data_IF_522478539964
#
_entry.id   IF_522478539964
#
_cell.length_a   1.000
_cell.length_b   1.000
_cell.length_c   1.000
_cell.angle_alpha   90.00
_cell.angle_beta   90.00
_cell.angle_gamma   90.00
#
_symmetry.space_group_name_H-M   'P 1'
#
loop_
_entity.id
_entity.type
_entity.pdbx_description
1 polymer ?
#
# COMPACT_ATOMS: atom_id res chain seq x y z
N UNK A 1 32.32 -3.56 -6.72
CA UNK A 1 31.30 -2.72 -5.75
C UNK A 1 30.09 -3.37 -6.04
N UNK A 2 29.79 -4.28 -5.72
CA UNK A 2 28.44 -4.76 -6.00
C UNK A 2 26.94 -4.00 -6.00
N UNK A 3 26.20 -3.70 -6.77
CA UNK A 3 24.57 -3.03 -7.35
C UNK A 3 24.12 -3.43 -5.54
N UNK A 4 23.78 -2.57 -4.45
CA UNK A 4 22.75 -2.65 -3.23
C UNK A 4 21.36 -3.39 -3.66
N UNK A 5 21.11 -4.40 -2.79
CA UNK A 5 20.04 -5.10 -3.36
C UNK A 5 18.83 -4.09 -3.13
N UNK A 6 17.79 -4.54 -4.16
CA UNK A 6 16.77 -3.62 -3.46
C UNK A 6 16.03 -3.89 -2.51
N UNK A 7 15.33 -2.74 -1.84
CA UNK A 7 15.11 -3.00 -0.64
C UNK A 7 13.15 -3.34 -1.67
N UNK A 8 12.52 -3.33 -0.54
CA UNK A 8 11.13 -4.22 -0.45
C UNK A 8 10.33 -3.14 -1.04
N UNK A 9 10.62 -1.57 -0.46
CA UNK A 9 10.15 -0.22 -0.35
C UNK A 9 10.15 0.10 -1.98
N UNK A 10 11.19 -0.35 -2.57
CA UNK A 10 11.49 0.29 -3.85
C UNK A 10 10.88 0.08 -5.11
N UNK A 11 10.55 -1.47 -4.61
CA UNK A 11 9.38 -2.63 -5.77
C UNK A 11 8.04 -1.81 -5.52
N UNK A 12 7.68 -1.15 -4.11
CA UNK A 12 6.41 -0.41 -3.85
C UNK A 12 5.88 0.42 -4.47
N UNK A 13 6.86 1.32 -4.72
CA UNK A 13 6.67 2.72 -5.09
C UNK A 13 7.12 2.75 -6.45
N UNK A 14 7.69 1.64 -7.08
CA UNK A 14 7.64 1.94 -8.52
C UNK A 14 6.31 1.11 -9.18
N UNK A 15 5.92 -0.07 -8.95
CA UNK A 15 4.81 -0.64 -8.89
C UNK A 15 3.41 0.60 -8.87
N UNK A 16 3.26 1.09 -7.46
CA UNK A 16 2.44 2.37 -7.34
C UNK A 16 2.43 3.08 -8.42
N UNK A 17 3.89 3.88 -8.69
CA UNK A 17 4.03 4.93 -9.97
C UNK A 17 3.19 4.20 -11.46
N UNK A 18 3.77 3.06 -11.94
CA UNK A 18 3.31 2.11 -12.94
C UNK A 18 2.01 2.17 -12.99
N UNK A 19 1.20 1.70 -11.70
CA UNK A 19 -0.46 1.38 -11.72
C UNK A 19 -0.77 2.88 -11.85
N UNK A 20 -0.35 4.16 -11.60
CA UNK A 20 -0.68 5.34 -11.47
C UNK A 20 -1.03 5.80 -13.33
N UNK A 21 0.44 5.95 -13.59
CA UNK A 21 0.63 5.77 -14.94
C UNK A 21 -0.60 5.35 -15.90
N UNK A 22 -0.71 3.89 -15.62
CA UNK A 22 -1.70 3.11 -16.38
C UNK A 22 -3.15 3.79 -16.14
N UNK A 23 -3.39 4.10 -15.12
CA UNK A 23 -4.75 4.10 -14.33
C UNK A 23 -5.07 5.62 -14.74
N UNK A 24 -4.09 6.72 -15.18
CA UNK A 24 -4.64 7.98 -15.02
C UNK A 24 -4.59 8.11 -17.38
N UNK A 25 -3.69 7.08 -17.77
CA UNK A 25 -3.74 7.19 -19.19
C UNK A 25 -4.93 6.59 -19.94
N UNK A 26 -5.85 5.74 -18.98
CA UNK A 26 -7.25 4.62 -19.31
C UNK A 26 -8.42 6.20 -19.25
N UNK A 27 -8.00 7.06 -18.44
CA UNK A 27 -8.98 8.31 -18.55
C UNK A 27 -8.85 9.65 -19.40
N UNK A 28 -7.49 9.14 -19.96
CA UNK A 28 -7.30 10.18 -21.36
C UNK A 28 -8.37 10.37 -22.46
N UNK A 29 -9.44 10.89 -22.80
CA UNK A 29 -10.62 10.68 -23.48
C UNK A 29 -10.20 10.60 -25.20
N UNK A 30 -9.23 10.37 -25.24
CA UNK A 30 -8.65 10.91 -26.42
C UNK A 30 -7.70 9.38 -27.57
N UNK A 31 -7.43 8.76 -26.45
CA UNK A 31 -6.59 7.63 -26.44
C UNK A 31 -7.52 6.06 -25.73
N UNK A 32 -7.94 5.32 -26.38
CA UNK A 32 -8.67 3.75 -25.95
C UNK A 32 -7.84 2.76 -25.46
N UNK A 33 -7.35 3.18 -23.88
CA UNK A 33 -6.07 2.40 -23.46
C UNK A 33 -6.82 0.90 -22.63
N UNK A 34 -7.04 0.05 -23.05
CA UNK A 34 -7.56 -0.85 -22.84
C UNK A 34 -6.95 -2.02 -22.15
N UNK A 35 -5.75 -2.32 -23.10
CA UNK A 35 -4.68 -3.26 -22.34
C UNK A 35 -2.98 -2.81 -22.15
N UNK A 36 -2.22 -3.33 -21.46
CA UNK A 36 -1.00 -3.61 -21.74
C UNK A 36 0.00 -2.88 -23.18
N UNK A 37 -0.58 -3.22 -23.78
CA UNK A 37 0.12 -3.62 -25.22
C UNK A 37 -0.44 -1.91 -26.09
N UNK A 38 -1.27 -1.45 -25.61
CA UNK A 38 -1.59 0.42 -26.35
C UNK A 38 -1.26 1.20 -24.78
N UNK A 39 -1.01 0.35 -23.84
CA UNK A 39 -0.52 1.76 -23.11
C UNK A 39 0.95 1.58 -23.29
N UNK A 40 1.55 0.67 -23.70
CA UNK A 40 3.23 0.84 -24.01
C UNK A 40 3.16 1.40 -25.15
N UNK A 41 2.81 1.40 -26.17
CA UNK A 41 2.64 2.03 -27.28
C UNK A 41 2.21 4.01 -27.10
N UNK A 42 1.70 4.21 -26.20
CA UNK A 42 1.10 5.37 -25.73
C UNK A 42 2.34 6.06 -24.97
N UNK A 43 2.57 5.18 -24.27
CA UNK A 43 3.95 5.52 -23.49
C UNK A 43 5.03 6.10 -24.09
N UNK A 44 5.52 4.91 -25.42
CA UNK A 44 6.35 4.97 -26.25
C UNK A 44 6.67 6.33 -27.29
N UNK A 45 5.51 6.32 -27.79
CA UNK A 45 5.08 7.16 -28.81
C UNK A 45 5.26 8.96 -28.38
N UNK A 46 4.75 8.48 -27.17
CA UNK A 46 5.38 10.19 -26.55
C UNK A 46 6.75 10.27 -25.84
N UNK A 47 7.38 9.74 -25.74
CA UNK A 47 8.89 9.75 -24.92
C UNK A 47 9.46 10.39 -25.85
N UNK A 48 10.47 11.23 -25.72
CA UNK A 48 11.72 11.55 -26.51
C UNK A 48 13.08 10.51 -26.15
N UNK A 49 12.48 8.92 -25.53
CA UNK A 49 13.68 8.20 -25.39
C UNK A 49 13.44 7.38 -26.21
N UNK A 50 14.86 6.79 -27.19
CA UNK A 50 14.64 5.26 -27.80
C UNK A 50 13.83 4.00 -26.96
N UNK A 51 12.92 3.36 -27.79
CA UNK A 51 12.06 2.17 -27.22
C UNK A 51 13.24 1.31 -26.73
N UNK A 52 14.07 1.16 -25.68
CA UNK A 52 14.06 0.22 -24.82
C UNK A 52 12.80 -0.63 -24.17
N UNK A 53 12.25 -0.99 -25.51
CA UNK A 53 11.33 -1.87 -25.01
C UNK A 53 11.18 -2.84 -23.65
N UNK A 54 12.52 -3.01 -23.09
CA UNK A 54 12.88 -3.65 -21.94
C UNK A 54 12.48 -3.35 -20.38
N UNK A 55 13.23 -1.66 -20.46
CA UNK A 55 12.71 -0.83 -18.76
C UNK A 55 11.63 -0.77 -18.91
N UNK A 56 10.72 -0.70 -19.50
CA UNK A 56 9.36 0.19 -19.26
C UNK A 56 8.34 -1.25 -18.61
N UNK A 57 8.61 -2.35 -19.28
CA UNK A 57 7.92 -3.86 -18.58
C UNK A 57 8.74 -3.77 -17.14
N UNK A 58 9.95 -3.95 -17.05
CA UNK A 58 10.88 -4.13 -15.62
C UNK A 58 9.65 -3.00 -14.92
N UNK A 59 9.75 -1.50 -14.90
CA UNK A 59 8.48 -1.16 -13.85
C UNK A 59 7.29 -1.62 -13.34
N UNK A 60 6.66 -2.04 -14.38
CA UNK A 60 5.33 -3.28 -14.09
C UNK A 60 5.68 -4.12 -12.77
N UNK A 61 7.17 -4.52 -12.81
CA UNK A 61 7.46 -5.04 -11.85
C UNK A 61 7.92 -4.78 -10.51
N UNK A 62 8.25 -3.76 -10.59
CA UNK A 62 9.55 -2.82 -9.59
C UNK A 62 10.60 -3.34 -9.84
N UNK A 63 11.00 -3.79 -10.88
CA UNK A 63 12.36 -4.58 -11.03
C UNK A 63 13.57 -3.46 -11.66
N UNK A 64 13.25 -2.31 -11.65
CA UNK A 64 13.82 -1.09 -12.18
C UNK A 64 13.38 0.16 -11.27
N UNK A 65 14.63 1.23 -10.60
CA UNK A 65 13.63 2.44 -10.79
C UNK A 65 14.04 3.37 -12.27
N UNK A 66 12.36 3.99 -12.00
CA UNK A 66 12.59 5.04 -12.87
C UNK A 66 13.39 6.08 -13.26
N UNK A 67 14.15 6.10 -13.91
CA UNK A 67 15.05 7.20 -14.39
C UNK A 67 14.75 8.41 -14.96
N UNK A 68 15.88 9.60 -14.54
CA UNK A 68 15.38 10.89 -14.71
C UNK A 68 14.36 11.61 -15.61
N UNK A 69 15.00 10.74 -17.32
CA UNK A 69 14.35 11.01 -18.70
C UNK A 69 12.81 10.61 -18.17
N UNK A 70 12.60 9.06 -17.78
CA UNK A 70 11.37 8.42 -17.60
C UNK A 70 10.43 9.47 -16.91
N UNK A 71 11.07 9.89 -15.65
CA UNK A 71 10.26 10.68 -14.97
C UNK A 71 9.37 12.02 -15.16
N UNK A 72 10.48 12.75 -16.20
CA UNK A 72 9.97 13.94 -16.69
C UNK A 72 9.02 13.38 -18.12
N UNK A 73 9.44 12.55 -18.60
CA UNK A 73 8.66 12.39 -19.99
C UNK A 73 6.84 11.78 -19.40
N UNK A 74 6.86 11.12 -18.14
CA UNK A 74 5.47 11.27 -18.02
C UNK A 74 4.94 11.83 -17.10
N UNK A 75 5.70 13.34 -16.51
CA UNK A 75 5.11 14.22 -15.64
C UNK A 75 4.21 15.03 -16.73
N UNK A 76 4.58 15.28 -18.04
CA UNK A 76 4.66 16.01 -19.25
C UNK A 76 3.35 15.58 -19.55
N UNK A 77 2.87 14.70 -19.20
CA UNK A 77 2.20 13.53 -19.90
C UNK A 77 0.95 13.12 -18.68
N UNK A 78 0.95 12.94 -17.78
CA UNK A 78 0.20 12.68 -16.64
C UNK A 78 0.82 13.33 -15.66
N UNK A 79 0.25 14.68 -14.85
CA UNK A 79 0.40 15.38 -14.04
C UNK A 79 0.83 14.30 -12.74
N UNK A 80 1.28 14.86 -12.05
CA UNK A 80 1.55 14.50 -10.50
C UNK A 80 2.21 12.67 -10.88
N UNK A 81 2.43 12.80 -11.64
CA UNK A 81 3.24 11.30 -11.52
C UNK A 81 4.31 11.83 -10.77
N UNK A 82 5.40 12.55 -10.69
CA UNK A 82 6.28 12.65 -10.01
C UNK A 82 6.07 12.95 -8.25
N UNK A 83 4.98 13.37 -7.63
CA UNK A 83 4.27 13.27 -6.29
C UNK A 83 4.48 11.81 -6.09
N UNK A 84 3.64 11.21 -7.12
CA UNK A 84 3.21 9.64 -6.68
C UNK A 84 4.65 8.73 -6.18
N UNK A 85 5.61 9.14 -7.43
CA UNK A 85 7.24 8.16 -7.28
C UNK A 85 8.06 8.98 -6.13
N UNK A 86 8.22 10.31 -5.76
CA UNK A 86 8.78 10.45 -5.12
C UNK A 86 8.44 11.32 -3.63
N UNK A 87 6.92 10.46 -3.36
CA UNK A 87 6.54 10.48 -2.15
C UNK A 87 7.03 9.99 -1.05
N UNK A 88 6.78 11.08 0.15
CA UNK A 88 8.07 10.10 1.56
C UNK A 88 7.49 9.20 1.88
N UNK A 89 6.26 8.80 1.67
CA UNK A 89 6.00 7.23 2.14
C UNK A 89 6.53 6.07 1.74
N UNK A 90 7.56 6.75 0.83
CA UNK A 90 8.50 5.49 0.18
C UNK A 90 9.63 5.73 1.11
N UNK A 91 9.93 6.35 1.98
CA UNK A 91 11.20 6.50 2.88
C UNK A 91 11.28 5.77 4.08
N UNK A 92 9.79 5.81 4.80
CA UNK A 92 9.14 5.14 6.14
C UNK A 92 10.53 4.02 6.48
N UNK A 93 10.87 3.05 5.54
CA UNK A 93 11.81 1.74 5.98
C UNK A 93 13.03 2.74 6.53
N UNK A 94 13.58 3.68 5.81
CA UNK A 94 15.05 3.98 6.40
C UNK A 94 15.04 5.25 7.19
N UNK A 95 13.94 6.00 7.43
CA UNK A 95 13.65 6.99 8.56
C UNK A 95 13.56 6.60 10.04
N UNK A 96 14.94 7.05 10.60
CA UNK A 96 14.86 7.58 11.62
C UNK A 96 14.35 8.65 11.99
N UNK A 97 13.16 8.57 13.00
CA UNK A 97 12.36 9.90 13.42
C UNK A 97 13.02 10.26 14.16
N UNK A 98 13.31 11.18 14.92
CA UNK A 98 14.10 12.72 15.48
C UNK A 98 12.75 13.63 15.15
N UNK A 99 12.58 13.98 16.46
CA UNK A 99 11.29 15.03 16.68
C UNK A 99 11.36 16.16 15.29
N UNK A 100 12.54 16.94 15.40
CA UNK A 100 12.57 17.92 14.16
C UNK A 100 12.21 16.70 12.85
N UNK A 101 12.54 15.97 12.43
CA UNK A 101 12.26 15.82 11.10
C UNK A 101 11.24 15.23 10.67
N UNK A 102 9.94 14.70 11.98
CA UNK A 102 8.79 14.62 12.13
C UNK A 102 7.88 15.47 11.58
N UNK A 103 8.18 16.47 12.75
CA UNK A 103 7.55 18.27 12.17
C UNK A 103 8.00 18.60 11.00
N UNK A 104 8.85 18.52 10.73
CA UNK A 104 9.23 18.81 8.75
C UNK A 104 8.24 18.24 7.82
N UNK A 105 8.34 16.25 8.43
CA UNK A 105 7.73 15.93 7.41
C UNK A 105 6.45 16.32 7.22
N UNK A 106 5.82 16.49 8.49
CA UNK A 106 3.77 16.99 9.52
C UNK A 106 3.83 17.95 8.23
N UNK A 107 4.64 19.31 7.79
CA UNK A 107 4.48 20.78 7.58
C UNK A 107 4.56 20.28 6.16
N UNK A 108 5.17 19.30 5.66
CA UNK A 108 5.00 19.16 3.97
C UNK A 108 4.05 18.29 3.48
N UNK A 109 3.32 17.77 4.43
CA UNK A 109 1.95 17.08 3.94
C UNK A 109 0.80 18.32 3.40
N UNK A 110 0.13 17.66 2.30
CA UNK A 110 -0.95 18.47 1.68
C UNK A 110 -1.66 19.70 2.87
N UNK A 111 -1.82 20.62 1.79
CA UNK A 111 -2.60 21.85 3.09
C UNK A 111 -4.12 21.41 3.82
N UNK A 112 -4.79 20.43 3.38
CA UNK A 112 -5.82 20.16 3.74
C UNK A 112 -6.06 18.81 4.74
N UNK A 113 -4.53 17.97 4.91
CA UNK A 113 -4.64 17.21 6.15
C UNK A 113 -3.57 17.97 6.83
N UNK A 114 -2.55 17.97 6.78
CA UNK A 114 -1.64 19.75 7.70
C UNK A 114 -2.09 20.37 8.73
N UNK A 115 -3.56 21.19 7.83
CA UNK A 115 -4.00 21.48 8.88
C UNK A 115 -4.76 20.66 10.26
N UNK A 116 -4.88 19.61 10.22
CA UNK A 116 -5.14 18.90 11.03
C UNK A 116 -4.36 17.85 12.14
N UNK A 117 -2.74 18.23 11.82
CA UNK A 117 -2.28 17.67 12.40
C UNK A 117 -0.70 18.04 12.89
N UNK A 118 -0.64 19.74 12.02
CA UNK A 118 0.32 20.40 12.84
C UNK A 118 -0.22 21.86 12.78
N UNK A 119 0.01 22.95 13.68
CA UNK A 119 -0.07 24.57 13.98
C UNK A 119 0.64 25.00 13.28
N UNK A 120 0.47 25.90 12.82
CA UNK A 120 1.54 26.60 11.31
C UNK A 120 1.78 27.74 12.14
N UNK A 121 1.59 28.26 12.73
CA UNK A 121 1.99 29.49 14.39
C UNK A 121 2.79 29.09 15.23
N UNK A 122 2.82 27.78 15.85
CA UNK A 122 3.78 27.30 16.83
C UNK A 122 4.80 25.77 16.39
N UNK A 123 4.69 25.38 15.10
CA UNK A 123 5.35 24.84 14.92
C UNK A 123 5.27 23.26 15.95
N UNK A 124 3.89 22.82 16.32
CA UNK A 124 4.08 21.86 17.22
C UNK A 124 2.97 20.88 16.84
N UNK A 125 2.79 19.75 16.54
CA UNK A 125 1.62 18.72 15.99
C UNK A 125 0.29 19.24 16.82
N UNK A 126 -0.56 19.35 16.93
CA UNK A 126 -1.90 19.56 17.01
C UNK A 126 -2.49 18.48 18.42
N UNK A 127 -3.53 18.65 18.97
CA UNK A 127 -3.73 17.60 19.99
C UNK A 127 -4.70 16.26 19.22
N UNK A 128 -4.37 15.19 18.50
CA UNK A 128 -4.58 14.18 18.43
C UNK A 128 -5.84 13.57 18.86
N UNK A 129 -7.21 14.01 18.49
CA UNK A 129 -8.09 12.70 18.46
C UNK A 129 -8.76 11.82 17.61
N UNK A 130 -9.94 10.85 17.48
CA UNK A 130 -10.58 10.26 17.25
C UNK A 130 -11.08 10.51 16.33
N UNK A 131 -11.64 12.39 16.31
CA UNK A 131 -12.45 12.95 15.36
C UNK A 131 -11.41 13.01 14.24
N UNK A 132 -10.27 13.70 14.51
CA UNK A 132 -9.43 14.36 13.79
C UNK A 132 -9.08 12.82 12.80
N UNK A 133 -8.25 11.95 13.55
CA UNK A 133 -7.87 10.97 12.33
C UNK A 133 -8.73 10.06 11.45
N UNK A 134 -10.60 10.58 11.99
CA UNK A 134 -11.35 10.07 11.05
C UNK A 134 -11.59 11.22 9.57
N UNK A 135 -11.39 12.01 9.84
CA UNK A 135 -10.83 13.27 9.28
C UNK A 135 -9.73 13.11 8.11
N UNK A 136 -8.72 13.12 8.86
CA UNK A 136 -7.42 12.64 8.06
C UNK A 136 -7.82 11.55 7.26
N UNK A 137 -8.39 10.45 7.34
CA UNK A 137 -8.99 8.98 7.15
C UNK A 137 -9.68 9.31 5.92
N UNK A 138 -10.40 10.33 5.92
CA UNK A 138 -11.71 10.97 4.42
C UNK A 138 -11.00 11.14 3.35
N UNK A 139 -9.64 11.48 3.20
CA UNK A 139 -8.68 12.20 2.09
C UNK A 139 -8.19 11.21 1.40
N UNK A 140 -8.38 9.48 1.82
CA UNK A 140 -8.55 8.92 0.99
C UNK A 140 -7.04 8.62 -0.29
N UNK A 141 -5.45 9.46 0.39
CA UNK A 141 -4.51 9.29 -0.58
C UNK A 141 -3.75 8.46 0.06
N UNK A 142 -1.89 8.58 -0.28
CA UNK A 142 -1.09 8.75 0.63
C UNK A 142 -0.47 9.13 1.17
N UNK A 143 -0.83 10.72 1.00
CA UNK A 143 -0.40 11.29 2.44
C UNK A 143 -1.25 10.89 3.73
N UNK A 144 -2.79 10.51 3.53
CA UNK A 144 -3.99 10.15 4.36
C UNK A 144 -2.98 9.23 5.36
N UNK A 145 -2.47 8.29 4.84
CA UNK A 145 -1.87 6.60 5.13
C UNK A 145 -0.58 7.35 5.98
N UNK A 146 0.49 8.29 5.28
CA UNK A 146 1.51 9.30 5.66
C UNK A 146 1.21 9.66 6.61
N UNK A 147 0.33 11.09 6.74
CA UNK A 147 0.12 11.46 8.00
C UNK A 147 -0.30 10.81 9.67
N UNK A 148 -1.26 9.67 9.58
CA UNK A 148 -1.41 8.97 10.45
C UNK A 148 -0.09 8.22 11.02
N UNK A 149 0.87 7.96 10.09
CA UNK A 149 2.24 7.44 10.50
C UNK A 149 2.86 8.48 10.95
N UNK A 150 3.07 9.88 10.59
CA UNK A 150 3.61 10.76 11.13
C UNK A 150 3.44 11.00 12.67
N UNK A 151 1.68 10.79 12.90
CA UNK A 151 1.59 10.94 13.76
C UNK A 151 1.67 9.68 15.15
N UNK A 152 1.60 8.76 14.55
CA UNK A 152 1.63 7.63 14.91
C UNK A 152 3.42 7.45 15.64
N UNK A 153 4.62 7.69 14.81
CA UNK A 153 6.07 8.43 15.39
C UNK A 153 6.19 9.63 16.51
N UNK A 154 5.20 10.56 16.07
CA UNK A 154 4.99 11.43 16.99
C UNK A 154 4.73 10.85 18.48
N UNK A 155 3.92 9.74 18.01
CA UNK A 155 3.19 9.76 19.78
C UNK A 155 4.29 8.39 20.27
N UNK A 156 5.16 7.85 19.56
CA UNK A 156 6.28 6.96 19.78
C UNK A 156 7.37 8.39 20.74
N UNK A 157 7.64 9.40 20.23
CA UNK A 157 8.68 10.48 20.47
C UNK A 157 8.20 10.70 21.73
N UNK A 158 6.82 11.19 22.19
CA UNK A 158 6.64 11.91 23.05
C UNK A 158 6.22 10.51 23.98
N UNK A 159 6.46 9.95 24.07
CA UNK A 159 5.71 8.40 24.54
C UNK A 159 4.74 8.48 25.34
N UNK A 160 3.68 8.67 24.36
CA UNK A 160 2.24 8.91 24.18
C UNK A 160 1.67 7.65 23.65
N UNK A 161 1.19 6.43 24.45
CA UNK A 161 1.17 5.17 23.75
C UNK A 161 -0.62 5.02 22.93
N UNK A 162 -1.35 6.25 23.88
CA UNK A 162 -2.97 5.76 23.74
C UNK A 162 -2.86 6.85 22.01
N UNK A 163 -1.94 7.73 21.56
CA UNK A 163 -1.82 7.79 20.59
C UNK A 163 -1.63 7.40 19.38
N UNK A 164 -0.84 6.53 19.65
CA UNK A 164 0.03 5.40 19.25
C UNK A 164 -1.08 4.08 18.65
N UNK A 165 -1.98 3.95 19.72
CA UNK A 165 -3.50 2.74 19.60
C UNK A 165 -4.40 3.59 18.78
N UNK A 166 -4.56 4.45 18.93
CA UNK A 166 -5.35 5.43 17.98
C UNK A 166 -4.99 5.50 16.74
N UNK A 167 -3.43 5.97 16.37
CA UNK A 167 -3.42 5.80 14.94
C UNK A 167 -2.96 4.24 14.15
N UNK A 168 -2.54 3.40 15.06
CA UNK A 168 -2.76 1.95 14.68
C UNK A 168 -3.94 1.61 14.31
N UNK A 169 -5.05 1.60 15.54
CA UNK A 169 -6.31 1.55 15.45
C UNK A 169 -7.17 2.15 13.74
N UNK A 170 -6.85 3.36 13.74
CA UNK A 170 -6.83 3.97 12.81
C UNK A 170 -6.51 3.20 11.18
N UNK A 171 -5.29 2.96 11.05
CA UNK A 171 -5.12 2.43 10.18
C UNK A 171 -5.78 1.07 9.65
N UNK A 172 -5.33 0.30 10.55
CA UNK A 172 -6.05 -1.07 10.49
C UNK A 172 -7.26 -1.00 9.96
N UNK A 173 -8.92 -0.08 10.55
CA UNK A 173 -9.53 -0.03 10.47
C UNK A 173 -10.19 0.35 8.96
N UNK A 174 -9.18 1.49 8.23
CA UNK A 174 -8.95 1.53 7.05
C UNK A 174 -8.50 1.36 5.81
N UNK A 175 -7.43 0.24 5.80
CA UNK A 175 -6.85 -0.41 4.60
C UNK A 175 -7.09 -0.86 3.90
N UNK A 176 -8.71 -1.39 3.91
CA UNK A 176 -9.92 -1.60 2.81
C UNK A 176 -10.33 -0.63 1.81
N UNK A 177 -10.42 0.69 2.71
CA UNK A 177 -10.91 1.99 2.13
C UNK A 177 -9.88 2.60 1.22
N UNK A 178 -8.86 2.31 1.66
CA UNK A 178 -7.81 2.94 1.28
C UNK A 178 -7.36 2.07 -0.13
N UNK A 179 -7.38 1.19 -0.10
CA UNK A 179 -7.16 0.20 -1.15
C UNK A 179 -8.71 0.65 -2.18
N UNK A 180 -9.26 0.90 -1.79
CA UNK A 180 -10.76 0.70 -2.88
C UNK A 180 -10.71 2.26 -3.37
N UNK A 181 -10.08 3.47 -2.82
CA UNK A 181 -10.16 4.95 -2.92
C UNK A 181 -8.60 5.16 -3.99
N UNK A 182 -7.38 4.27 -3.74
CA UNK A 182 -6.22 4.42 -3.88
C UNK A 182 -6.00 3.20 -5.06
N UNK A 183 -6.44 3.70 -6.28
CA UNK A 183 -6.92 2.11 -7.11
C UNK A 183 -5.32 2.06 -7.56
N UNK A 184 -4.57 2.97 -7.53
CA UNK A 184 -3.05 2.27 -8.30
C UNK A 184 -2.21 1.81 -6.99
N UNK A 185 -2.93 1.69 -5.77
CA UNK A 185 -2.06 1.12 -4.69
C UNK A 185 -2.78 -0.65 -4.87
N UNK A 186 -3.37 -1.24 -5.36
CA UNK A 186 -4.16 -2.61 -5.57
C UNK A 186 -2.45 -3.54 -5.79
N UNK A 187 -1.68 -2.94 -6.66
CA UNK A 187 -0.45 -4.35 -5.94
C UNK A 187 0.39 -4.04 -5.27
N UNK A 188 0.91 -2.95 -4.97
CA UNK A 188 1.86 -2.13 -4.02
C UNK A 188 1.40 -2.37 -2.90
N UNK A 189 0.59 -2.63 -2.66
CA UNK A 189 0.21 -2.27 -0.82
C UNK A 189 0.26 -3.94 -0.25
N UNK A 190 0.97 -4.93 -1.01
CA UNK A 190 1.28 -6.14 -0.31
C UNK A 190 2.02 -5.54 0.21
N UNK A 191 3.46 -5.23 -0.24
CA UNK A 191 4.84 -4.62 0.29
C UNK A 191 4.22 -3.47 1.22
N UNK A 192 3.74 -2.03 0.88
CA UNK A 192 3.31 -1.16 1.62
C UNK A 192 3.26 -1.08 2.94
N UNK A 193 2.49 -2.09 3.33
CA UNK A 193 1.51 -2.69 4.19
C UNK A 193 2.38 -3.52 5.22
N UNK A 194 2.95 -4.37 4.39
CA UNK A 194 4.45 -4.97 4.92
C UNK A 194 5.14 -4.23 5.95
N UNK A 195 5.35 -3.27 5.31
CA UNK A 195 6.16 -1.82 5.84
C UNK A 195 5.99 -1.21 7.14
N UNK A 196 4.49 -0.81 7.23
CA UNK A 196 4.06 -0.19 7.76
C UNK A 196 3.60 -1.02 9.22
N UNK A 197 3.04 -1.98 8.69
CA UNK A 197 2.56 -2.81 10.21
C UNK A 197 3.61 -3.69 10.70
N UNK A 198 4.89 -3.58 9.96
CA UNK A 198 6.13 -4.24 10.92
C UNK A 198 6.50 -2.70 11.85
N UNK A 199 6.77 -1.54 11.45
CA UNK A 199 6.98 -0.35 12.24
C UNK A 199 5.64 -0.08 13.12
N UNK A 200 4.50 -0.28 12.79
CA UNK A 200 3.24 -0.45 14.04
C UNK A 200 2.96 -1.07 14.79
N UNK A 201 3.02 -1.45 16.32
CA UNK A 201 2.29 -1.81 16.89
C UNK A 201 1.52 -1.64 17.98
N UNK A 202 0.47 -1.99 18.50
CA UNK A 202 -0.37 -1.62 19.63
C UNK A 202 0.54 -2.22 21.21
N UNK A 203 0.53 -0.56 22.30
CA UNK A 203 1.09 -1.12 23.13
C UNK A 203 0.23 -0.76 24.20
N UNK A 204 -1.07 -1.90 25.20
CA UNK A 204 -1.16 -2.10 26.37
C UNK A 204 -0.68 -2.06 27.25
N UNK A 205 -1.21 -1.39 28.66
CA UNK A 205 -0.62 -1.58 29.78
C UNK A 205 -1.80 -2.59 30.60
N UNK A 206 -1.07 -3.94 31.02
CA UNK A 206 -2.00 -4.69 32.13
C UNK A 206 -1.27 -4.37 33.57
N UNK A 207 -2.31 -4.31 34.74
CA UNK A 207 -1.66 -4.17 35.67
C UNK A 207 -0.92 -2.78 36.07
N UNK A 208 -1.13 -2.02 35.15
CA UNK A 208 -0.49 -0.64 35.31
C UNK A 208 1.25 -0.33 34.45
N UNK A 209 1.80 -1.38 34.52
CA UNK A 209 2.90 -1.63 35.10
C UNK A 209 4.04 -2.96 33.93
N UNK A 210 3.40 -3.28 33.21
CA UNK A 210 3.61 -4.74 32.38
C UNK A 210 2.74 -4.27 30.93
N UNK A 211 4.03 -3.57 30.08
CA UNK A 211 3.51 -3.66 28.72
C UNK A 211 3.07 -4.59 27.93
N UNK A 212 2.00 -5.03 27.45
CA UNK A 212 1.49 -6.18 26.15
C UNK A 212 1.94 -4.94 24.92
N UNK A 213 2.58 -5.83 24.00
CA UNK A 213 2.94 -5.38 22.55
C UNK A 213 1.99 -6.08 21.88
N UNK A 214 1.03 -5.85 20.82
CA UNK A 214 0.19 -6.37 19.92
C UNK A 214 0.60 -5.54 18.53
N UNK A 215 1.41 -7.00 17.94
CA UNK A 215 1.43 -6.65 16.19
C UNK A 215 0.06 -6.65 15.52
N UNK A 216 0.21 -6.07 14.52
CA UNK A 216 -1.46 -6.40 13.74
C UNK A 216 -1.34 -6.81 12.31
N UNK A 217 -2.15 -7.89 12.10
CA UNK A 217 -1.56 -8.90 10.98
C UNK A 217 -2.70 -8.13 9.70
N UNK A 218 -2.03 -7.68 9.15
CA UNK A 218 -2.79 -7.11 8.10
C UNK A 218 -3.52 -7.85 7.09
N UNK A 219 -2.65 -9.66 6.80
CA UNK A 219 -3.34 -10.38 6.41
C UNK A 219 -3.96 -10.97 6.58
N UNK A 220 -4.07 -11.03 7.81
CA UNK A 220 -5.38 -12.12 8.70
C UNK A 220 -6.49 -11.02 8.58
N UNK A 221 -6.62 -9.74 8.94
CA UNK A 221 -7.62 -8.62 8.63
C UNK A 221 -7.80 -8.41 7.06
N UNK A 222 -7.42 -9.12 5.92
CA UNK A 222 -7.46 -8.64 5.08
C UNK A 222 -8.63 -10.26 4.25
N UNK A 223 -8.36 -11.33 5.56
CA UNK A 223 -9.45 -12.54 5.48
C UNK A 223 -10.69 -12.17 6.17
N UNK A 224 -10.28 -11.92 7.07
CA UNK A 224 -11.79 -11.83 8.58
C UNK A 224 -12.51 -10.62 8.14
N UNK A 225 -11.78 -9.43 7.91
CA UNK A 225 -12.90 -8.59 7.86
C UNK A 225 -13.16 -7.45 6.39
N UNK A 226 -12.65 -7.89 5.46
CA UNK A 226 -12.36 -7.28 4.37
C UNK A 226 -14.03 -7.75 3.50
N UNK A 227 -14.23 -7.04 2.37
CA UNK A 227 -15.54 -6.86 1.58
C UNK A 227 -14.92 -8.27 0.63
N UNK A 228 -15.58 -9.32 0.17
CA UNK A 228 -14.86 -10.52 -0.65
C UNK A 228 -14.30 -9.78 -1.84
N UNK A 229 -14.78 -8.77 -2.29
CA UNK A 229 -14.50 -8.25 -3.72
C UNK A 229 -12.82 -7.90 -3.90
N UNK A 230 -12.46 -6.52 -2.79
CA UNK A 230 -11.59 -6.25 -2.28
C UNK A 230 -10.50 -7.44 -1.76
N UNK A 231 -10.81 -7.92 -1.00
CA UNK A 231 -10.04 -9.07 -0.37
C UNK A 231 -9.72 -10.08 -1.87
N UNK A 232 -10.28 -10.27 -2.86
CA UNK A 232 -10.52 -11.21 -3.86
C UNK A 232 -9.41 -10.56 -4.81
N UNK A 233 -9.46 -9.51 -4.71
CA UNK A 233 -8.18 -8.65 -5.88
C UNK A 233 -6.84 -8.76 -5.25
N UNK A 234 -6.86 -8.40 -3.66
CA UNK A 234 -5.57 -8.49 -2.92
C UNK A 234 -4.88 -9.73 -2.77
N UNK A 235 -5.72 -10.66 -3.19
CA UNK A 235 -5.09 -12.43 -3.08
C UNK A 235 -4.19 -12.50 -4.40
N UNK A 236 -5.28 -11.92 -5.95
CA UNK A 236 -5.07 -11.87 -6.95
C UNK A 236 -3.60 -11.04 -7.08
N UNK A 237 -3.15 -9.94 -7.05
CA UNK A 237 -2.36 -9.61 -6.63
C UNK A 237 -0.99 -9.71 -6.30
N UNK A 238 -1.33 -10.29 -4.99
CA UNK A 238 0.10 -11.09 -4.64
C UNK A 238 0.17 -12.23 -5.06
N UNK A 239 -0.59 -12.90 -5.72
CA UNK A 239 -0.11 -14.21 -6.22
C UNK A 239 0.47 -13.85 -7.61
N UNK A 240 -0.17 -12.95 -8.17
CA UNK A 240 0.66 -12.36 -9.73
C UNK A 240 1.64 -11.78 -9.15
N UNK A 241 2.23 -11.25 -7.96
CA UNK A 241 3.71 -10.73 -7.50
C UNK A 241 4.49 -11.73 -7.11
N UNK A 242 3.90 -13.02 -6.91
CA UNK A 242 4.54 -14.29 -6.52
C UNK A 242 5.03 -15.46 -7.56
N UNK A 243 4.41 -14.68 -8.81
CA UNK A 243 4.74 -15.30 -10.12
C UNK A 243 6.54 -15.17 -10.40
N UNK A 244 6.74 -13.63 -10.26
CA UNK A 244 8.53 -13.19 -10.62
C UNK A 244 9.03 -14.13 -9.74
N UNK A 245 10.16 -14.67 -9.94
CA UNK A 245 11.20 -15.26 -9.27
C UNK A 245 11.89 -14.34 -8.04
N UNK A 246 12.25 -13.10 -8.54
CA UNK A 246 12.79 -12.25 -7.63
C UNK A 246 11.84 -11.97 -6.31
N UNK A 247 10.56 -11.62 -6.85
CA UNK A 247 9.64 -11.06 -5.66
C UNK A 247 9.12 -12.14 -4.85
N UNK A 248 9.02 -13.35 -5.76
CA UNK A 248 8.32 -14.83 -4.94
C UNK A 248 9.46 -14.87 -3.54
N UNK A 249 10.99 -14.42 -3.98
CA UNK A 249 11.79 -14.66 -2.22
C UNK A 249 11.68 -13.67 -1.20
N UNK A 250 10.48 -12.58 -1.44
CA UNK A 250 10.17 -11.50 -0.57
C UNK A 250 9.16 -11.85 0.55
N UNK A 251 8.55 -12.62 -0.78
CA UNK A 251 6.93 -13.02 -0.27
C UNK A 251 6.90 -14.81 0.42
N UNK A 252 8.20 -15.54 0.09
CA UNK A 252 7.91 -16.74 1.03
C UNK A 252 8.05 -16.97 2.39
N UNK A 253 8.31 -16.26 2.88
CA UNK A 253 8.23 -16.21 4.53
C UNK A 253 6.74 -15.56 5.41
N UNK A 254 6.05 -15.34 4.43
CA UNK A 254 4.24 -14.43 4.45
C UNK A 254 3.45 -15.60 4.65
N UNK A 255 2.40 -15.95 5.48
CA UNK A 255 1.61 -16.05 6.32
C UNK A 255 0.26 -15.70 5.71
N UNK A 256 -0.27 -16.32 4.22
CA UNK A 256 -1.41 -16.07 3.68
C UNK A 256 -2.80 -16.72 4.31
N UNK A 257 -3.31 -15.70 5.22
CA UNK A 257 -4.99 -16.34 5.38
C UNK A 257 -6.18 -16.25 4.88
N UNK A 258 -6.59 -17.57 4.25
CA UNK A 258 -7.58 -17.36 3.49
C UNK A 258 -8.78 -18.72 3.69
N UNK A 259 -9.98 -18.32 3.78
CA UNK A 259 -11.22 -19.05 4.32
C UNK A 259 -11.66 -20.08 3.55
N UNK A 260 -11.96 -20.77 3.74
CA UNK A 260 -12.54 -22.25 2.88
C UNK A 260 -13.69 -22.07 1.67
N UNK A 261 -14.28 -20.80 1.74
CA UNK A 261 -15.33 -20.16 1.50
C UNK A 261 -14.22 -19.18 0.07
N UNK A 262 -13.20 -18.75 0.49
CA UNK A 262 -12.62 -17.97 -0.22
C UNK A 262 -11.57 -18.68 -0.96
N UNK A 263 -11.14 -20.11 -0.49
CA UNK A 263 -10.28 -20.96 -1.59
C UNK A 263 -10.90 -21.59 -2.44
N UNK A 264 -12.02 -21.73 -2.53
CA UNK A 264 -13.14 -22.53 -3.24
C UNK A 264 -13.35 -21.31 -4.44
N UNK A 265 -13.37 -20.01 -4.00
CA UNK A 265 -14.06 -18.83 -5.29
C UNK A 265 -12.70 -18.70 -6.07
N UNK A 266 -11.38 -19.09 -5.49
CA UNK A 266 -9.88 -19.00 -5.78
C UNK A 266 -9.82 -19.87 -7.04
N UNK A 267 -10.38 -21.36 -6.33
CA UNK A 267 -10.02 -22.62 -7.21
C UNK A 267 -11.45 -22.73 -8.66
N UNK A 268 -11.86 -21.52 -8.08
CA UNK A 268 -13.23 -21.18 -9.56
C UNK A 268 -12.41 -20.06 -10.45
N UNK A 269 -11.86 -20.24 -11.37
CA UNK A 269 -11.40 -19.52 -12.30
C UNK A 269 -12.07 -17.61 -12.20
N UNK A 270 -11.44 -17.26 -11.55
CA UNK A 270 -11.78 -15.92 -11.39
C UNK A 270 -11.62 -14.96 -12.73
N UNK A 271 -12.31 -15.16 -13.42
CA UNK A 271 -12.62 -14.27 -14.44
C UNK A 271 -12.33 -12.48 -14.41
N UNK A 272 -11.02 -11.61 -14.03
CA UNK A 272 -11.33 -10.43 -14.17
C UNK A 272 -11.97 -9.69 -15.33
N UNK A 273 -11.54 -10.51 -16.78
CA UNK A 273 -12.12 -9.61 -17.94
C UNK A 273 -12.68 -11.08 -18.85
N UNK A 274 -13.48 -10.87 -19.40
CA UNK A 274 -13.90 -12.14 -20.15
C UNK A 274 -12.98 -12.79 -20.91
N UNK A 275 -11.81 -12.32 -20.98
CA UNK A 275 -11.18 -13.02 -22.32
C UNK A 275 -9.41 -13.96 -21.45
N UNK A 276 -9.43 -13.65 -19.49
CA UNK A 276 -8.27 -14.08 -19.32
C UNK A 276 -8.91 -14.51 -18.14
N UNK A 277 -9.13 -16.08 -18.24
CA UNK A 277 -8.88 -17.19 -17.10
C UNK A 277 -7.99 -17.38 -16.72
N UNK A 278 -7.90 -16.84 -15.18
CA UNK A 278 -6.69 -16.57 -14.83
C UNK A 278 -7.06 -17.88 -13.23
N UNK A 279 -6.80 -19.13 -13.97
CA UNK A 279 -6.60 -20.04 -12.66
C UNK A 279 -5.41 -20.32 -11.34
N UNK A 280 -6.00 -19.92 -10.44
CA UNK A 280 -5.35 -19.73 -9.44
C UNK A 280 -4.90 -21.00 -8.41
N UNK A 281 -3.98 -21.73 -8.40
CA UNK A 281 -3.54 -22.95 -7.90
C UNK A 281 -2.51 -22.07 -6.92
N UNK A 282 -3.24 -21.76 -5.85
CA UNK A 282 -2.37 -21.64 -4.34
C UNK A 282 -1.21 -22.68 -3.96
N UNK A 283 -1.79 -24.23 -4.38
CA UNK A 283 -1.09 -25.07 -3.62
C UNK A 283 0.55 -25.03 -4.30
N UNK A 284 0.28 -24.63 -5.66
CA UNK A 284 2.11 -24.71 -6.40
C UNK A 284 3.30 -23.90 -5.71
N UNK A 285 2.54 -23.25 -4.90
CA UNK A 285 3.73 -21.60 -4.63
C UNK A 285 3.11 -21.17 -3.43
N UNK A 286 2.46 -21.30 -2.32
CA UNK A 286 2.53 -21.08 -0.94
C UNK A 286 1.64 -22.30 -0.35
N UNK A 287 1.84 -24.44 -0.41
CA UNK A 287 1.24 -25.01 0.69
C UNK A 287 1.86 -24.76 2.03
N UNK A 288 2.78 -24.21 1.91
CA UNK A 288 3.32 -24.31 3.99
C UNK A 288 3.05 -23.34 4.56
N UNK A 289 2.33 -22.44 3.71
CA UNK A 289 2.08 -20.78 4.29
C UNK A 289 0.65 -20.11 4.07
N UNK A 290 -0.57 -21.14 3.84
CA UNK A 290 -1.74 -20.70 4.10
C UNK A 290 -2.23 -21.00 4.95
N UNK A 291 -3.05 -20.42 5.53
CA UNK A 291 -3.49 -20.59 7.30
C UNK A 291 -5.39 -20.66 6.71
N UNK A 292 -5.41 -21.61 6.39
CA UNK A 292 -7.23 -21.81 6.51
C UNK A 292 -7.56 -21.52 7.72
N UNK A 293 -9.08 -20.29 7.59
CA UNK A 293 -9.52 -20.53 8.68
C UNK A 293 -11.20 -20.16 8.25
N UNK A 294 -11.81 -21.00 9.51
CA UNK A 294 -13.52 -20.76 9.49
C UNK A 294 -13.73 -19.30 9.60
N UNK A 295 -14.57 -18.70 8.38
CA UNK A 295 -14.85 -17.69 8.92
C UNK A 295 -16.27 -17.36 9.56
N UNK A 296 -16.10 -17.22 10.91
CA UNK A 296 -17.08 -17.37 11.99
C UNK A 296 -18.27 -16.01 11.41
N UNK A 297 -19.53 -16.98 10.72
CA UNK A 297 -20.51 -16.31 10.29
C UNK A 297 -20.88 -15.07 11.75
N UNK A 298 -20.96 -13.60 10.81
CA UNK A 298 -21.02 -12.43 11.62
C UNK A 298 -22.97 -12.36 12.07
N UNK A 299 -23.23 -13.41 12.00
CA UNK A 299 -24.79 -13.97 12.09
C UNK A 299 -25.52 -14.65 13.47
N UNK A 300 -24.87 -14.66 14.37
CA UNK A 300 -25.43 -15.61 15.35
C UNK A 300 -25.40 -14.28 16.57
N UNK A 301 -26.14 -12.87 16.43
CA UNK A 301 -26.32 -12.41 17.93
C UNK A 301 -27.83 -12.09 17.17
N UNK A 302 -29.06 -12.95 16.74
CA UNK A 302 -30.27 -12.60 16.96
C UNK A 302 -31.01 -13.66 17.88
N UNK A 303 -31.46 -13.02 19.57
CA UNK A 303 -32.16 -13.77 20.41
C UNK A 303 -31.32 -14.03 21.41
#
# INVERSE_FOLDING_TARGET
MGRRARGILEYAKTITWYDYLFNEAKKLKEIKIINEYQFYKFMYSNSIYSPEAKLFRKYKFGLSTPQKAWKKSTEELIPSAIDIIEHPIWNIENLEFNSDKVISEMHNLTLGIREHVISEGVYTPQPVSYSILKKISAFHDLDAIYAIYLLYQWGLIINNYQLCNCCAVTLEKNLEKFLLNISYLHRSHIFLFDIIFNKIKKVNYKDLTIAEVTNINWRKLRGTDWKSNIRMNSYVSEYNLSKNAVISKKLKKKEIYISYSDSLILKVKIATDPNDLIALNFNDLFPSHIIFYIQKNKTENHN
#
